data_IF_912397461797
#
_entry.id   IF_912397461797
#
_cell.length_a   1.000
_cell.length_b   1.000
_cell.length_c   1.000
_cell.angle_alpha   90.00
_cell.angle_beta   90.00
_cell.angle_gamma   90.00
#
_symmetry.space_group_name_H-M   'P 1'
#
loop_
_entity.id
_entity.type
_entity.pdbx_description
1 polymer ?
#
# COMPACT_ATOMS: atom_id res chain seq x y z
N UNK A 1 4.39 17.24 -18.37
CA UNK A 1 3.78 17.14 -16.77
C UNK A 1 5.34 17.01 -15.92
N UNK A 2 5.13 17.76 -14.94
CA UNK A 2 6.41 17.53 -14.30
C UNK A 2 5.75 16.64 -12.80
N UNK A 3 6.78 15.58 -12.53
CA UNK A 3 6.39 14.54 -11.19
C UNK A 3 7.28 14.97 -10.33
N UNK A 4 7.01 15.41 -9.52
CA UNK A 4 7.84 15.52 -8.07
C UNK A 4 7.49 14.63 -6.67
N UNK A 5 8.94 14.14 -6.79
CA UNK A 5 9.20 13.21 -5.03
C UNK A 5 10.16 13.52 -4.58
N UNK A 6 9.39 13.52 -3.11
CA UNK A 6 10.41 14.27 -2.22
C UNK A 6 11.55 12.95 -2.27
N UNK A 7 11.54 12.24 -2.19
CA UNK A 7 12.45 10.80 -1.91
C UNK A 7 13.61 10.61 -3.16
N UNK A 8 14.32 9.85 -3.42
CA UNK A 8 15.37 9.45 -4.05
C UNK A 8 14.44 8.76 -5.00
N UNK A 9 15.21 8.25 -6.12
CA UNK A 9 15.27 7.00 -7.29
C UNK A 9 14.74 5.80 -6.23
N UNK A 10 14.57 5.09 -7.18
CA UNK A 10 13.87 3.31 -6.44
C UNK A 10 14.80 2.57 -7.00
N UNK A 11 16.22 2.80 -6.79
CA UNK A 11 17.27 2.16 -6.86
C UNK A 11 17.96 1.46 -6.16
N UNK A 12 17.36 1.66 -4.94
CA UNK A 12 17.81 0.22 -3.89
C UNK A 12 17.20 -0.94 -3.93
N UNK A 13 18.24 -1.84 -4.23
CA UNK A 13 17.78 -3.25 -4.80
C UNK A 13 17.42 -3.93 -4.38
N UNK A 14 16.69 -3.44 -2.69
CA UNK A 14 15.61 -4.38 -1.53
C UNK A 14 14.13 -4.00 -1.90
N UNK A 15 14.26 -2.88 -2.53
CA UNK A 15 12.65 -2.28 -3.34
C UNK A 15 12.50 -3.42 -3.90
N UNK A 16 13.22 -3.78 -4.77
CA UNK A 16 12.53 -4.62 -5.95
C UNK A 16 12.35 -6.23 -5.31
N UNK A 17 13.01 -6.31 -4.73
CA UNK A 17 13.05 -7.99 -3.55
C UNK A 17 11.93 -8.36 -3.10
N UNK A 18 10.76 -8.89 -3.47
CA UNK A 18 9.75 -8.56 -2.15
C UNK A 18 9.56 -8.72 -0.28
N UNK A 19 10.81 -9.45 -0.55
CA UNK A 19 10.72 -9.91 1.03
C UNK A 19 11.61 -8.33 1.50
N UNK A 20 12.15 -7.78 0.61
CA UNK A 20 13.37 -6.36 1.73
C UNK A 20 12.27 -5.33 1.74
N UNK A 21 10.95 -5.49 1.67
CA UNK A 21 9.94 -4.45 3.10
C UNK A 21 10.50 -4.85 3.91
N UNK A 22 11.20 -5.29 4.69
CA UNK A 22 11.65 -5.31 6.16
C UNK A 22 13.25 -4.58 5.72
N UNK A 23 13.48 -4.20 4.99
CA UNK A 23 15.24 -3.11 4.73
C UNK A 23 14.76 -2.28 4.32
N UNK A 24 13.29 -1.65 3.97
CA UNK A 24 12.52 -0.55 3.57
C UNK A 24 12.26 0.01 4.11
N UNK A 25 11.12 -0.44 5.41
CA UNK A 25 10.58 0.22 6.13
C UNK A 25 11.57 0.96 6.85
N UNK A 26 11.49 1.84 7.82
CA UNK A 26 12.28 2.58 9.21
C UNK A 26 13.36 2.45 8.37
N UNK A 27 13.26 2.84 7.54
CA UNK A 27 14.87 3.35 6.64
C UNK A 27 14.95 4.90 6.23
N UNK A 28 15.22 5.69 6.38
CA UNK A 28 15.27 7.26 6.38
C UNK A 28 15.36 7.45 4.80
N UNK A 29 16.33 6.76 3.83
CA UNK A 29 16.75 6.89 2.52
C UNK A 29 15.27 6.83 1.55
N UNK A 30 14.53 5.33 2.48
CA UNK A 30 12.91 5.49 1.47
C UNK A 30 11.79 5.11 1.99
N UNK A 31 12.00 6.07 3.83
CA UNK A 31 10.46 5.71 4.39
C UNK A 31 10.58 6.92 5.20
N UNK A 32 9.57 7.96 5.52
CA UNK A 32 9.27 9.28 5.90
C UNK A 32 9.43 8.99 7.71
N UNK A 33 9.22 7.54 8.00
CA UNK A 33 9.96 7.09 8.84
C UNK A 33 8.67 7.93 10.19
N UNK A 34 7.58 8.40 9.71
CA UNK A 34 6.74 8.72 10.81
C UNK A 34 6.22 7.88 12.02
N UNK A 35 5.47 8.69 13.13
CA UNK A 35 4.87 8.16 14.50
C UNK A 35 3.88 8.78 14.82
N UNK A 36 2.44 7.93 15.00
CA UNK A 36 2.08 8.67 15.85
C UNK A 36 2.38 9.18 17.30
N UNK A 37 1.75 10.41 17.24
CA UNK A 37 1.47 11.05 18.70
C UNK A 37 0.50 9.56 20.16
N UNK A 38 1.60 9.80 21.35
CA UNK A 38 1.18 8.91 22.34
C UNK A 38 -0.22 8.59 22.23
N UNK A 39 -0.97 7.73 22.03
CA UNK A 39 -2.65 7.68 22.39
C UNK A 39 -2.75 6.82 23.84
N UNK A 40 -3.70 7.65 24.71
CA UNK A 40 -3.73 6.57 25.76
C UNK A 40 -4.84 5.37 25.68
N UNK A 41 -5.46 5.25 24.32
CA UNK A 41 -6.21 4.14 24.27
C UNK A 41 -5.65 3.09 24.21
N UNK A 42 -4.60 3.00 23.64
CA UNK A 42 -3.45 1.81 23.16
C UNK A 42 -2.30 1.70 24.21
N UNK A 43 -2.68 2.23 25.59
CA UNK A 43 -1.34 2.85 26.99
C UNK A 43 -0.18 3.85 26.66
N UNK A 44 -0.95 4.50 26.08
CA UNK A 44 0.05 6.20 25.90
C UNK A 44 1.56 6.04 24.71
N UNK A 45 1.23 4.59 23.82
CA UNK A 45 1.90 3.88 23.02
C UNK A 45 2.44 4.89 21.78
N UNK A 46 3.19 5.51 21.52
CA UNK A 46 3.29 5.54 19.89
C UNK A 46 3.50 5.05 18.77
N UNK A 47 3.63 4.83 17.74
CA UNK A 47 2.83 3.62 16.87
C UNK A 47 3.81 3.87 15.07
N UNK A 48 4.95 3.43 14.66
CA UNK A 48 5.72 3.47 13.90
C UNK A 48 4.53 3.54 12.47
N UNK A 49 4.45 4.35 11.76
CA UNK A 49 3.44 4.67 10.56
C UNK A 49 4.63 4.75 8.98
N UNK A 50 4.84 3.41 8.80
CA UNK A 50 5.51 3.85 7.60
C UNK A 50 5.09 4.25 6.59
N UNK A 51 5.41 5.50 5.28
CA UNK A 51 5.48 5.90 4.41
C UNK A 51 6.52 5.76 3.41
N UNK A 52 6.11 5.49 2.01
CA UNK A 52 7.41 5.72 1.18
C UNK A 52 8.11 6.76 0.89
N UNK A 53 9.35 6.88 0.98
CA UNK A 53 9.61 8.30 0.36
C UNK A 53 10.76 7.96 -0.54
N UNK A 54 10.30 7.88 -1.30
CA UNK A 54 10.91 7.38 -3.13
C UNK A 54 10.11 7.33 -4.26
N UNK A 55 10.77 7.00 -5.76
CA UNK A 55 9.40 6.76 -6.70
C UNK A 55 8.44 5.73 -6.25
N UNK A 56 7.44 5.65 -6.89
CA UNK A 56 6.37 4.68 -6.15
C UNK A 56 6.10 4.84 -5.10
N UNK A 57 6.04 5.57 -4.31
CA UNK A 57 5.62 5.74 -2.79
C UNK A 57 6.17 5.05 -1.91
N UNK A 58 4.74 4.47 -1.40
CA UNK A 58 4.62 2.87 -0.71
C UNK A 58 3.94 1.91 -1.08
N UNK A 59 4.24 2.16 -2.30
CA UNK A 59 3.98 0.54 -3.24
C UNK A 59 5.47 -0.18 -3.35
N UNK A 60 6.35 1.36 -3.01
CA UNK A 60 8.08 0.50 -2.97
C UNK A 60 8.32 -0.05 -2.08
N UNK A 61 7.46 0.28 -0.73
CA UNK A 61 8.34 -0.81 0.99
C UNK A 61 6.52 -1.20 1.01
N UNK A 62 5.59 -1.44 0.39
CA UNK A 62 4.99 -2.21 1.06
C UNK A 62 4.94 -3.74 1.19
N UNK A 63 4.22 -4.45 1.79
CA UNK A 63 3.83 -5.73 1.80
C UNK A 63 3.41 -6.61 0.29
N UNK A 64 3.09 -6.08 -0.70
CA UNK A 64 2.59 -6.52 -1.81
C UNK A 64 1.13 -7.17 -1.68
N UNK A 65 0.56 -6.92 -0.95
CA UNK A 65 -0.58 -8.02 -0.71
C UNK A 65 -1.51 -7.28 -1.71
N UNK A 66 -2.65 -7.90 -2.54
CA UNK A 66 -3.43 -7.07 -3.60
C UNK A 66 -4.63 -7.98 -3.36
N UNK A 67 -5.56 -6.71 -2.90
CA UNK A 67 -6.83 -7.23 -2.11
C UNK A 67 -7.65 -5.86 -2.47
N UNK A 68 -8.53 -5.86 -2.91
CA UNK A 68 -9.52 -4.88 -3.53
C UNK A 68 -10.89 -4.72 -2.05
N UNK A 69 -11.25 -3.59 -1.81
CA UNK A 69 -12.30 -3.52 -0.66
C UNK A 69 -13.72 -4.22 -1.47
N UNK A 70 -14.53 -4.74 -0.32
CA UNK A 70 -16.02 -5.39 -0.75
C UNK A 70 -16.65 -4.42 -1.66
N UNK A 71 -17.73 -5.20 -2.49
CA UNK A 71 -18.44 -4.49 -3.31
C UNK A 71 -19.21 -3.20 -2.17
N UNK A 72 -19.80 -3.94 -1.15
CA UNK A 72 -20.35 -2.81 -0.43
C UNK A 72 -19.57 -1.53 0.04
N UNK A 73 -18.15 -1.58 -0.10
CA UNK A 73 -17.71 -0.73 0.45
C UNK A 73 -17.42 0.87 -0.32
N UNK A 74 -17.37 0.54 -1.27
CA UNK A 74 -17.56 1.32 -2.82
C UNK A 74 -19.06 2.15 -2.61
N UNK A 75 -20.15 0.83 -2.92
CA UNK A 75 -21.38 1.22 -2.46
C UNK A 75 -21.78 1.74 -1.38
N UNK A 76 -21.09 1.86 -0.01
CA UNK A 76 -20.98 3.10 0.85
C UNK A 76 -20.69 4.22 0.75
N UNK A 77 -19.65 4.32 -0.35
CA UNK A 77 -18.96 5.33 -0.55
C UNK A 77 -19.67 6.09 -1.21
N UNK A 78 -20.86 6.02 -2.21
CA UNK A 78 -21.98 6.47 -3.34
C UNK A 78 -22.79 6.84 -2.69
N UNK A 79 -23.19 6.35 -1.45
CA UNK A 79 -24.53 6.37 -0.70
C UNK A 79 -23.88 7.47 0.22
N UNK A 80 -22.95 8.00 0.51
CA UNK A 80 -22.61 8.82 1.27
C UNK A 80 -22.39 10.15 0.37
N UNK A 81 -22.86 10.06 -0.88
CA UNK A 81 -22.64 11.10 -1.79
C UNK A 81 -21.33 11.39 -3.06
N UNK A 82 -20.44 10.42 -2.69
CA UNK A 82 -19.47 10.69 -3.72
C UNK A 82 -20.09 9.33 -5.01
N UNK A 83 -21.14 10.31 -5.68
CA UNK A 83 -21.52 9.41 -7.19
C UNK A 83 -20.30 9.20 -8.26
N UNK A 84 -20.35 8.16 -8.67
CA UNK A 84 -19.38 7.52 -9.63
C UNK A 84 -18.18 6.59 -8.30
N UNK A 85 -18.73 6.55 -7.26
CA UNK A 85 -17.33 5.66 -6.95
C UNK A 85 -18.35 4.28 -6.20
N UNK A 86 -19.69 3.66 -6.95
CA UNK A 86 -19.78 2.79 -6.46
C UNK A 86 -19.20 1.33 -7.01
N UNK A 87 -18.96 -0.01 -6.42
CA UNK A 87 -18.52 -0.80 -7.00
C UNK A 87 -18.75 -0.77 -8.83
N UNK A 88 -20.08 -0.80 -9.63
CA UNK A 88 -19.99 -1.19 -10.77
C UNK A 88 -19.19 0.26 -11.40
N UNK A 89 -19.02 1.51 -10.65
CA UNK A 89 -18.44 2.72 -11.23
C UNK A 89 -16.23 2.52 -11.30
N UNK A 90 -16.22 1.84 -9.95
CA UNK A 90 -14.94 1.51 -9.86
C UNK A 90 -13.93 0.11 -10.42
N UNK A 91 -14.88 -0.44 -10.63
CA UNK A 91 -14.38 -2.55 -11.02
C UNK A 91 -13.75 -2.24 -12.56
N UNK A 92 -14.02 -1.31 -13.76
CA UNK A 92 -13.85 -1.26 -14.79
C UNK A 92 -11.96 -0.82 -14.81
N UNK A 93 -11.80 0.07 -13.67
CA UNK A 93 -11.21 0.78 -13.62
C UNK A 93 -9.44 -0.11 -12.72
N UNK A 94 -10.33 -0.87 -11.98
CA UNK A 94 -9.47 -1.92 -11.67
C UNK A 94 -9.50 -2.81 -12.35
N UNK A 95 -9.97 -3.20 -13.40
CA UNK A 95 -9.55 -4.27 -14.41
C UNK A 95 -8.40 -3.82 -15.83
N UNK A 96 -9.10 -2.38 -15.74
CA UNK A 96 -8.08 -1.55 -16.90
C UNK A 96 -6.12 -1.45 -16.41
N UNK A 97 -6.22 -1.47 -15.18
CA UNK A 97 -4.93 -1.38 -14.30
C UNK A 97 -4.17 -2.91 -13.90
N UNK A 98 -5.23 -4.09 -14.02
CA UNK A 98 -4.59 -5.22 -14.04
C UNK A 98 -4.01 -5.59 -14.75
N UNK A 99 -2.62 -6.65 -15.03
CA UNK A 99 -2.16 -7.62 -15.73
C UNK A 99 -2.35 -8.55 -14.62
N UNK A 100 -3.49 -9.55 -14.64
CA UNK A 100 -3.75 -10.96 -14.06
C UNK A 100 -2.78 -11.92 -14.48
N UNK A 101 -2.19 -12.16 -13.41
CA UNK A 101 -1.26 -14.11 -13.85
C UNK A 101 -2.37 -14.97 -14.52
N UNK A 102 -3.24 -14.88 -13.91
CA UNK A 102 -4.43 -16.11 -13.91
C UNK A 102 -5.49 -15.76 -15.66
N UNK A 103 -5.59 -14.66 -15.69
CA UNK A 103 -6.18 -14.31 -17.04
C UNK A 103 -6.78 -13.22 -16.92
N UNK A 104 -7.70 -12.94 -18.23
CA UNK A 104 -8.91 -11.68 -17.81
C UNK A 104 -9.92 -12.59 -17.31
N UNK A 105 -11.20 -12.04 -16.83
CA UNK A 105 -12.20 -12.36 -16.58
C UNK A 105 -13.35 -11.37 -16.21
N UNK A 106 -14.57 -11.77 -15.78
CA UNK A 106 -15.51 -10.51 -15.54
C UNK A 106 -15.29 -9.28 -14.34
N UNK A 107 -13.95 -10.24 -13.09
CA UNK A 107 -13.65 -9.05 -12.19
C UNK A 107 -11.91 -8.74 -12.86
N UNK A 108 -10.95 -9.48 -13.35
CA UNK A 108 -10.14 -8.89 -13.80
C UNK A 108 -9.87 -8.64 -15.24
N UNK A 109 -8.79 -8.13 -14.90
CA UNK A 109 -8.11 -7.79 -16.33
C UNK A 109 -6.68 -8.11 -16.79
N UNK A 110 -6.53 -8.44 -17.68
CA UNK A 110 -4.98 -8.67 -18.55
C UNK A 110 -4.39 -7.47 -19.27
N UNK A 111 -3.43 -7.53 -19.26
CA UNK A 111 -2.29 -6.43 -20.17
C UNK A 111 -2.35 -5.06 -19.36
N UNK A 112 -2.83 -4.97 -18.16
CA UNK A 112 -2.45 -3.54 -17.69
C UNK A 112 -1.49 -3.65 -17.06
N UNK A 113 -1.12 -2.64 -16.75
CA UNK A 113 0.49 -1.99 -16.39
C UNK A 113 0.78 -2.78 -15.05
N UNK A 114 0.16 -2.67 -14.17
CA UNK A 114 0.13 -3.33 -12.37
C UNK A 114 -0.25 -4.91 -12.59
N UNK A 115 1.42 -5.57 -12.60
CA UNK A 115 1.25 -7.05 -12.72
C UNK A 115 0.70 -7.61 -11.06
N UNK A 116 -0.09 -8.32 -11.03
CA UNK A 116 -1.08 -9.04 -10.05
C UNK A 116 -0.48 -10.91 -10.27
N UNK A 117 0.13 -11.46 -9.55
CA UNK A 117 0.69 -12.63 -9.67
C UNK A 117 0.41 -13.76 -8.11
N UNK A 118 -0.22 -14.90 -8.16
CA UNK A 118 0.12 -15.78 -7.30
C UNK A 118 1.35 -15.82 -6.33
N UNK A 119 1.40 -16.04 -5.15
CA UNK A 119 2.28 -16.13 -4.46
C UNK A 119 2.55 -17.38 -4.53
N UNK A 120 4.45 -16.97 -4.75
CA UNK A 120 5.71 -18.19 -4.98
C UNK A 120 5.89 -18.67 -4.00
N UNK A 121 5.21 -19.29 -2.66
CA UNK A 121 5.81 -20.16 -1.89
C UNK A 121 4.77 -21.00 -1.51
N UNK A 122 4.47 -22.01 -1.12
CA UNK A 122 3.25 -23.15 -0.24
C UNK A 122 4.20 -23.65 0.92
N UNK A 123 3.62 -23.82 1.58
CA UNK A 123 4.00 -24.53 2.83
C UNK A 123 2.32 -25.08 3.77
N UNK A 124 2.66 -26.51 4.39
CA UNK A 124 2.01 -27.24 4.49
C UNK A 124 1.27 -26.48 5.64
N UNK A 125 2.06 -25.66 6.59
CA UNK A 125 1.66 -24.95 7.49
C UNK A 125 0.31 -24.18 7.26
N UNK A 126 0.23 -23.36 5.91
CA UNK A 126 -0.77 -22.61 5.46
C UNK A 126 -2.08 -23.11 5.03
N UNK A 127 -2.04 -24.02 4.69
CA UNK A 127 -2.55 -25.67 3.80
C UNK A 127 -3.58 -26.02 5.09
N UNK A 128 -3.00 -26.68 6.21
CA UNK A 128 -3.52 -26.89 7.55
C UNK A 128 -4.48 -25.41 8.09
N UNK A 129 -3.53 -24.20 8.14
CA UNK A 129 -4.33 -23.54 8.34
C UNK A 129 -6.26 -23.19 7.68
N UNK A 130 -6.21 -23.03 6.56
CA UNK A 130 -7.06 -22.85 5.42
C UNK A 130 -8.28 -24.50 5.48
N UNK A 131 -7.51 -25.98 6.27
CA UNK A 131 -8.40 -26.64 6.35
C UNK A 131 -8.90 -25.84 7.72
N UNK A 132 -8.27 -25.83 8.67
CA UNK A 132 -9.54 -25.44 9.86
C UNK A 132 -10.18 -24.15 10.07
N UNK A 133 -9.67 -23.17 9.13
CA UNK A 133 -10.73 -22.22 8.81
C UNK A 133 -12.25 -22.81 8.00
N UNK A 134 -11.88 -24.04 7.44
CA UNK A 134 -13.09 -24.12 6.87
C UNK A 134 -14.08 -25.17 7.85
N UNK A 135 -13.19 -25.88 8.21
CA UNK A 135 -13.95 -26.38 9.58
C UNK A 135 -14.62 -26.12 10.43
N UNK A 136 -14.60 -24.45 11.06
CA UNK A 136 -15.10 -23.54 11.69
C UNK A 136 -16.15 -22.82 10.49
N UNK A 137 -16.39 -23.05 9.59
CA UNK A 137 -17.45 -22.46 8.66
C UNK A 137 -16.95 -21.30 7.44
N UNK A 138 -15.75 -21.01 7.46
CA UNK A 138 -15.52 -20.13 6.76
C UNK A 138 -14.27 -20.71 5.44
N UNK A 139 -14.97 -20.77 4.19
CA UNK A 139 -15.34 -21.60 3.10
C UNK A 139 -13.57 -21.12 2.76
N UNK A 140 -12.76 -22.25 1.50
CA UNK A 140 -12.42 -22.55 0.94
C UNK A 140 -12.56 -21.08 -0.22
N UNK A 141 -11.98 -20.42 -1.05
CA UNK A 141 -12.16 -19.59 -2.06
C UNK A 141 -10.74 -19.17 -2.66
N UNK A 142 -11.29 -18.96 -4.23
CA UNK A 142 -9.97 -18.98 -4.88
C UNK A 142 -9.60 -17.16 -5.46
N UNK A 143 -10.27 -16.40 -4.77
CA UNK A 143 -10.06 -15.20 -4.78
C UNK A 143 -11.37 -14.24 -4.03
N UNK A 144 -10.24 -13.24 -3.94
CA UNK A 144 -10.84 -11.98 -2.94
C UNK A 144 -11.20 -11.06 -3.46
N UNK A 145 -11.08 -10.71 -4.66
CA UNK A 145 -10.95 -9.58 -5.36
C UNK A 145 -12.66 -9.63 -6.97
N UNK A 146 -13.20 -10.28 -5.71
CA UNK A 146 -14.66 -10.10 -7.03
C UNK A 146 -16.04 -9.39 -6.40
N UNK A 147 -15.56 -8.99 -5.23
CA UNK A 147 -16.51 -7.87 -4.72
C UNK A 147 -17.16 -8.47 -3.44
N UNK A 148 -16.85 -9.78 -2.97
CA UNK A 148 -16.56 -10.33 -2.23
C UNK A 148 -15.60 -11.11 -1.74
N UNK A 149 -15.98 -11.22 -0.47
CA UNK A 149 -14.15 -11.15 0.55
C UNK A 149 -14.39 -12.49 1.38
N UNK A 150 -15.70 -13.04 1.55
CA UNK A 150 -16.07 -14.26 2.65
C UNK A 150 -14.97 -15.19 2.41
N UNK A 151 -14.42 -15.89 3.12
CA UNK A 151 -13.50 -16.85 2.85
C UNK A 151 -12.33 -16.96 3.66
N UNK A 152 -11.46 -18.20 2.97
CA UNK A 152 -10.00 -18.41 2.88
C UNK A 152 -8.87 -18.22 1.73
N UNK A 153 -8.13 -17.98 1.41
CA UNK A 153 -7.28 -18.43 0.32
C UNK A 153 -5.83 -17.68 0.56
N UNK A 154 -4.70 -18.15 -0.35
CA UNK A 154 -3.35 -17.58 -0.25
C UNK A 154 -3.58 -16.46 -0.72
N UNK A 155 -2.98 -15.00 -0.68
CA UNK A 155 -2.94 -13.74 -1.22
C UNK A 155 -2.20 -13.95 -2.69
N UNK A 156 -2.74 -13.01 -3.62
CA UNK A 156 -2.18 -12.26 -4.50
C UNK A 156 -1.78 -11.55 -4.63
N UNK A 157 -0.45 -11.03 -5.18
CA UNK A 157 0.54 -10.07 -4.53
C UNK A 157 1.19 -8.87 -6.22
N UNK A 158 1.22 -7.99 -5.72
CA UNK A 158 1.94 -7.20 -7.18
C UNK A 158 3.25 -7.45 -6.95
N UNK A 159 3.26 -8.16 -8.11
CA UNK A 159 4.60 -8.96 -8.27
C UNK A 159 4.84 -9.11 -9.89
N UNK A 160 5.82 -9.04 -10.49
CA UNK A 160 6.25 -9.77 -11.89
C UNK A 160 7.35 -10.37 -11.70
N UNK A 161 7.24 -11.69 -12.14
CA UNK A 161 8.44 -12.47 -12.20
C UNK A 161 9.17 -13.05 -11.06
N UNK A 162 8.61 -12.77 -9.80
CA UNK A 162 8.90 -12.72 -8.12
C UNK A 162 10.02 -11.27 -7.73
N UNK A 163 9.58 -10.53 -8.72
CA UNK A 163 10.18 -9.10 -8.21
C UNK A 163 8.72 -8.19 -8.55
N UNK A 164 9.42 -7.17 -7.22
CA UNK A 164 8.43 -6.07 -7.04
C UNK A 164 7.84 -5.34 -8.26
N UNK A 165 6.13 -5.80 -8.55
CA UNK A 165 5.46 -4.03 -8.98
C UNK A 165 5.02 -3.35 -8.73
N UNK A 166 6.13 -2.17 -8.18
CA UNK A 166 5.62 -0.96 -7.97
C UNK A 166 4.85 -0.23 -8.88
N UNK A 167 4.49 1.03 -8.63
CA UNK A 167 3.72 1.94 -9.38
C UNK A 167 4.95 2.74 -10.27
N UNK A 168 6.20 2.83 -9.26
CA UNK A 168 6.81 3.33 -10.35
C UNK A 168 7.59 1.87 -11.22
N UNK A 169 7.54 1.05 -11.23
CA UNK A 169 7.61 -0.23 -12.11
C UNK A 169 6.46 -0.28 -13.24
N UNK A 170 4.90 -0.26 -12.59
CA UNK A 170 3.97 -0.60 -13.81
C UNK A 170 3.49 0.73 -14.30
N UNK A 171 3.87 2.00 -13.80
CA UNK A 171 3.30 3.63 -14.53
C UNK A 171 4.37 4.21 -15.18
N UNK A 172 5.23 4.33 -13.84
CA UNK A 172 6.55 5.57 -14.25
C UNK A 172 7.15 5.13 -14.92
N UNK A 173 8.06 4.12 -14.84
CA UNK A 173 9.37 3.30 -16.21
C UNK A 173 8.59 3.09 -17.43
N UNK A 174 7.62 2.78 -17.78
CA UNK A 174 7.54 2.81 -18.96
C UNK A 174 7.21 4.34 -19.73
N UNK A 175 6.92 5.29 -18.88
CA UNK A 175 5.97 6.46 -19.30
C UNK A 175 7.54 7.29 -19.41
N UNK A 176 8.25 6.82 -18.42
CA UNK A 176 9.65 7.63 -18.44
C UNK A 176 10.59 8.45 -20.12
N UNK A 177 10.20 7.25 -20.84
CA UNK A 177 10.52 8.11 -22.26
C UNK A 177 9.70 9.14 -23.19
N UNK A 178 8.73 9.15 -22.90
CA UNK A 178 7.98 10.53 -22.85
C UNK A 178 8.74 11.71 -22.73
N UNK A 179 8.55 12.42 -24.24
CA UNK A 179 9.30 13.76 -24.20
C UNK A 179 8.69 14.99 -23.45
N UNK A 180 7.00 14.72 -22.93
CA UNK A 180 6.62 15.70 -22.01
C UNK A 180 6.54 14.97 -20.50
N UNK A 181 7.53 14.68 -20.63
CA UNK A 181 7.24 13.98 -18.54
C UNK A 181 8.45 14.44 -18.23
N UNK A 182 8.53 15.16 -17.41
CA UNK A 182 9.93 15.24 -16.16
C UNK A 182 9.79 14.95 -15.05
N UNK A 183 10.90 14.33 -14.90
CA UNK A 183 10.31 13.58 -13.09
C UNK A 183 11.52 13.88 -12.33
N UNK A 184 11.19 14.90 -10.92
CA UNK A 184 12.40 15.13 -10.58
C UNK A 184 11.93 14.72 -8.79
N UNK A 185 13.18 14.06 -8.25
CA UNK A 185 13.54 13.06 -7.13
C UNK A 185 13.95 14.46 -6.46
N UNK A 186 13.68 14.27 -5.05
CA UNK A 186 14.93 15.16 -3.82
C UNK A 186 14.15 16.31 -3.96
N UNK A 187 12.85 16.45 -4.07
CA UNK A 187 12.50 17.92 -4.41
C UNK A 187 10.73 17.64 -3.05
N UNK A 188 11.56 18.32 -2.32
CA UNK A 188 10.14 18.11 -0.95
C UNK A 188 9.26 19.58 -1.66
N UNK A 189 8.06 19.00 -1.83
CA UNK A 189 6.77 20.07 -2.34
C UNK A 189 6.60 20.88 -0.37
N UNK A 190 6.69 22.32 -0.75
CA UNK A 190 6.80 23.49 0.43
C UNK A 190 4.82 23.51 0.28
N UNK A 191 4.22 23.78 -0.82
CA UNK A 191 2.88 24.50 -0.60
C UNK A 191 2.35 24.47 -2.46
N UNK A 192 1.05 24.04 -2.81
CA UNK A 192 0.52 24.78 -3.72
C UNK A 192 0.45 26.22 -3.75
N UNK A 193 0.83 27.01 -4.66
CA UNK A 193 0.56 28.34 -4.99
C UNK A 193 -1.11 28.57 -5.77
N UNK A 194 -1.65 29.57 -4.99
CA UNK A 194 -2.69 30.15 -5.65
C UNK A 194 -3.05 31.49 -6.17
N UNK A 195 -3.80 31.67 -7.08
CA UNK A 195 -4.33 32.94 -7.61
C UNK A 195 -5.49 32.76 -7.74
N UNK A 196 -6.25 33.69 -6.73
CA UNK A 196 -6.80 33.67 -6.12
C UNK A 196 -7.45 32.32 -5.11
N UNK A 197 -8.45 31.57 -5.61
CA UNK A 197 -8.76 29.79 -5.71
C UNK A 197 -8.56 29.40 -6.41
N UNK A 198 -7.84 29.59 -7.62
CA UNK A 198 -6.94 28.55 -8.44
C UNK A 198 -5.86 28.19 -8.27
N UNK A 199 -5.57 26.83 -8.77
CA UNK A 199 -4.69 26.34 -8.23
C UNK A 199 -3.91 27.01 -9.31
N UNK A 200 -2.40 27.66 -9.46
CA UNK A 200 -1.92 28.81 -10.02
C UNK A 200 -0.24 27.57 -10.50
N UNK A 201 0.15 26.44 -9.59
CA UNK A 201 1.33 26.07 -9.59
C UNK A 201 1.76 25.59 -8.30
N UNK A 202 3.06 25.48 -8.15
CA UNK A 202 3.36 24.60 -6.39
C UNK A 202 4.78 25.21 -6.33
N UNK A 203 5.22 25.55 -5.02
CA UNK A 203 6.86 25.40 -4.43
C UNK A 203 7.09 24.39 -3.87
N UNK A 204 8.67 24.22 -3.93
CA UNK A 204 9.35 23.31 -3.76
C UNK A 204 10.57 23.33 -3.55
N UNK A 205 11.21 22.59 -2.25
CA UNK A 205 12.68 22.52 -2.03
C UNK A 205 13.54 21.63 -3.20
N UNK A 206 14.23 21.74 -3.40
CA UNK A 206 15.45 21.16 -3.58
C UNK A 206 17.12 21.46 -3.58
N UNK A 207 17.50 20.57 -3.41
CA UNK A 207 19.18 21.17 -2.82
C UNK A 207 19.26 22.56 -2.08
N UNK A 208 18.22 22.89 -1.31
CA UNK A 208 18.07 23.98 -0.20
C UNK A 208 17.88 25.13 -0.81
N UNK A 209 17.42 25.39 -2.45
CA UNK A 209 16.70 26.01 -3.00
C UNK A 209 14.90 25.99 -3.13
N UNK A 210 14.70 26.96 -2.89
CA UNK A 210 13.28 26.68 -3.03
C UNK A 210 13.11 27.06 -4.76
N UNK A 211 12.45 26.47 -5.33
CA UNK A 211 12.20 26.65 -6.52
C UNK A 211 10.38 26.68 -6.91
N UNK A 212 10.06 27.47 -7.64
CA UNK A 212 8.23 27.86 -8.36
C UNK A 212 8.31 27.48 -9.70
N UNK A 213 6.97 26.54 -9.85
CA UNK A 213 6.32 26.48 -11.13
C UNK A 213 5.23 26.88 -11.16
N UNK A 214 5.08 27.39 -12.37
CA UNK A 214 3.60 27.58 -12.85
C UNK A 214 3.00 26.26 -13.58
N UNK A 215 1.25 25.93 -13.07
CA UNK A 215 0.88 24.87 -14.25
C UNK A 215 0.00 25.50 -15.06
N UNK A 216 0.37 24.82 -16.39
CA UNK A 216 -0.53 25.45 -17.30
C UNK A 216 -2.05 24.63 -17.71
N UNK A 217 -1.95 23.91 -16.86
CA UNK A 217 -3.52 23.30 -16.68
C UNK A 217 -4.27 23.06 -15.34
N UNK A 218 -3.55 21.88 -14.59
CA UNK A 218 -3.70 21.10 -12.95
C UNK A 218 -2.50 21.43 -12.35
N UNK A 219 -2.89 20.98 -11.15
CA UNK A 219 -2.36 20.39 -9.68
C UNK A 219 -2.59 19.11 -9.25
N UNK A 220 -2.03 18.19 -9.70
CA UNK A 220 -2.64 16.90 -9.46
C UNK A 220 -1.85 16.39 -7.86
N UNK A 221 -2.46 16.44 -7.12
CA UNK A 221 -2.09 16.14 -5.76
C UNK A 221 -2.18 14.97 -5.04
N UNK A 222 -0.97 13.91 -5.25
CA UNK A 222 -0.97 12.49 -5.33
C UNK A 222 -0.37 11.91 -3.82
N UNK A 223 0.27 12.64 -3.13
CA UNK A 223 1.32 12.86 -2.12
C UNK A 223 0.65 11.49 -0.74
N UNK A 224 -0.06 11.05 -0.91
CA UNK A 224 -0.46 10.31 -0.03
C UNK A 224 -1.55 10.72 1.34
N UNK A 225 -2.20 9.70 2.24
CA UNK A 225 -2.90 10.08 3.33
C UNK A 225 -2.42 10.89 4.13
N UNK A 226 -1.23 10.49 4.20
CA UNK A 226 -0.94 12.09 5.03
C UNK A 226 -0.13 13.27 4.44
N UNK A 227 0.48 13.20 3.29
CA UNK A 227 1.01 13.89 2.37
C UNK A 227 0.24 15.39 2.04
N UNK A 228 -0.90 14.31 1.34
CA UNK A 228 -2.10 15.26 0.66
C UNK A 228 -2.80 16.30 1.78
N UNK A 229 -3.14 15.68 2.90
CA UNK A 229 -3.97 16.85 3.60
C UNK A 229 -2.84 17.62 4.59
N UNK A 230 -1.46 17.60 4.33
CA UNK A 230 -0.67 18.22 4.82
C UNK A 230 -0.26 19.64 4.01
N UNK A 231 0.40 19.07 2.74
CA UNK A 231 0.57 20.07 1.33
C UNK A 231 -0.72 21.15 1.05
N UNK A 232 -2.42 20.69 1.57
CA UNK A 232 -3.58 21.18 1.18
C UNK A 232 -2.82 22.18 2.61
N UNK A 233 -3.00 22.05 3.91
CA UNK A 233 -3.48 22.94 5.08
C UNK A 233 -1.72 24.06 4.73
N UNK A 234 -0.85 23.76 4.39
CA UNK A 234 0.54 24.46 4.51
C UNK A 234 0.33 25.52 3.35
N UNK A 235 -0.66 24.89 2.59
CA UNK A 235 -1.26 25.68 1.28
C UNK A 235 -2.22 26.62 1.61
N UNK A 236 -3.15 26.58 2.70
CA UNK A 236 -4.18 27.75 3.07
C UNK A 236 -5.52 27.35 2.78
N UNK A 237 -5.48 25.32 2.84
CA UNK A 237 -7.03 24.54 3.01
C UNK A 237 -7.03 23.91 3.70
N UNK A 238 -7.95 24.10 4.64
CA UNK A 238 -8.31 23.33 6.05
C UNK A 238 -9.29 24.12 6.81
N UNK A 239 -8.91 23.53 8.31
CA UNK A 239 -9.90 24.52 9.25
C UNK A 239 -8.87 25.69 9.76
N UNK A 240 -10.05 26.87 9.53
CA UNK A 240 -9.93 28.02 9.58
C UNK A 240 -9.04 28.53 11.31
N UNK A 241 -9.58 27.94 12.37
CA UNK A 241 -8.75 28.27 13.31
C UNK A 241 -7.20 28.18 13.40
N UNK A 242 -6.99 26.32 13.20
CA UNK A 242 -5.89 26.13 13.34
C UNK A 242 -4.87 26.61 12.19
N UNK A 243 -5.17 26.94 10.53
CA UNK A 243 -4.96 27.81 9.69
C UNK A 243 -3.93 29.81 10.31
N UNK A 244 -5.28 29.81 10.98
CA UNK A 244 -5.02 31.10 11.44
C UNK A 244 -3.75 31.04 12.67
N UNK A 245 -4.09 29.85 13.72
CA UNK A 245 -3.30 29.91 14.61
C UNK A 245 -1.60 29.43 14.27
N UNK A 246 -1.39 28.80 13.05
CA UNK A 246 -0.07 29.14 12.23
C UNK A 246 0.05 30.20 11.44
N UNK A 247 -0.37 31.27 11.25
CA UNK A 247 0.12 31.82 10.45
C UNK A 247 0.00 32.13 9.21
N UNK A 248 -1.35 31.15 8.65
CA UNK A 248 -1.60 30.81 7.21
C UNK A 248 -2.28 30.88 6.69
N UNK A 249 -2.06 32.01 5.56
CA UNK A 249 -3.23 32.77 5.02
C UNK A 249 -4.46 31.74 4.57
N UNK A 250 -5.65 32.17 4.68
CA UNK A 250 -6.66 31.02 4.31
C UNK A 250 -6.88 31.13 2.78
N UNK A 251 -6.76 30.47 1.78
CA UNK A 251 -7.54 29.78 0.65
C UNK A 251 -8.99 29.75 1.19
N UNK A 252 -8.87 28.74 1.13
CA UNK A 252 -10.26 27.69 1.80
C UNK A 252 -10.77 27.10 3.02
N UNK A 253 -11.83 27.56 3.75
CA UNK A 253 -11.63 26.64 5.17
C UNK A 253 -12.51 25.20 4.72
N UNK A 254 -12.14 24.37 5.10
CA UNK A 254 -12.54 23.00 5.40
C UNK A 254 -12.03 22.17 6.45
N UNK A 255 -12.83 21.77 7.60
CA UNK A 255 -12.94 21.46 8.30
C UNK A 255 -12.45 19.70 8.24
N UNK A 256 -12.76 18.93 7.45
CA UNK A 256 -12.80 17.79 7.37
C UNK A 256 -11.02 17.25 6.95
N UNK A 257 -10.45 18.49 6.33
CA UNK A 257 -8.85 18.46 5.82
C UNK A 257 -7.95 17.93 7.02
N UNK A 258 -7.00 16.63 6.61
CA UNK A 258 -6.33 16.05 8.00
C UNK A 258 -7.05 15.87 9.29
N UNK A 259 -8.48 15.12 9.21
CA UNK A 259 -8.61 14.66 10.00
C UNK A 259 -9.77 12.83 9.41
N UNK A 260 -10.41 12.13 10.56
CA UNK A 260 -10.74 11.01 10.03
C UNK A 260 -9.77 10.08 9.28
N UNK A 261 -8.83 10.17 9.51
CA UNK A 261 -7.61 8.46 9.17
C UNK A 261 -8.00 7.70 9.87
N UNK A 262 -8.55 6.85 8.89
CA UNK A 262 -8.61 5.83 9.16
C UNK A 262 -7.85 4.73 9.02
N UNK A 263 -6.77 3.77 9.86
CA UNK A 263 -6.31 2.59 9.19
C UNK A 263 -6.73 1.06 9.99
N UNK A 264 -6.09 -0.01 9.73
CA UNK A 264 -6.76 -1.43 10.18
C UNK A 264 -6.09 -1.17 11.94
N UNK A 265 -6.83 -1.54 12.79
CA UNK A 265 -6.64 -2.11 13.96
C UNK A 265 -6.16 -3.40 13.99
N UNK A 266 -4.66 -3.52 14.30
CA UNK A 266 -4.14 -4.96 14.14
C UNK A 266 -3.41 -5.54 15.00
N UNK A 267 -3.86 -6.79 15.73
CA UNK A 267 -3.69 -7.93 16.84
C UNK A 267 -2.55 -8.96 16.18
N UNK A 268 -1.51 -9.21 17.02
CA UNK A 268 -0.64 -9.90 16.56
C UNK A 268 -0.59 -10.89 17.15
N UNK A 269 -1.36 -12.40 17.40
CA UNK A 269 -1.26 -13.28 18.10
C UNK A 269 -0.08 -14.37 17.37
N UNK A 270 0.51 -14.73 18.09
CA UNK A 270 1.68 -15.96 17.97
C UNK A 270 1.57 -16.91 18.43
N UNK A 271 1.59 -18.18 17.89
CA UNK A 271 1.08 -19.42 18.35
C UNK A 271 2.38 -20.37 18.56
N UNK A 272 2.41 -21.25 19.26
CA UNK A 272 3.78 -22.23 19.38
C UNK A 272 3.00 -23.44 18.10
N UNK A 273 3.45 -23.66 17.04
CA UNK A 273 3.15 -25.17 16.45
C UNK A 273 3.84 -26.23 16.50
N UNK A 274 3.46 -27.50 16.37
CA UNK A 274 4.05 -28.98 16.50
C UNK A 274 4.06 -29.58 15.38
N UNK A 275 4.79 -30.46 15.53
CA UNK A 275 4.73 -31.45 13.76
C UNK A 275 4.66 -31.20 12.29
N UNK A 276 4.84 -29.71 12.42
CA UNK A 276 5.06 -28.76 11.15
C UNK A 276 6.05 -27.96 10.99
N UNK A 277 6.80 -27.70 9.58
CA UNK A 277 7.77 -27.27 9.43
C UNK A 277 7.15 -25.47 9.27
N UNK A 278 8.20 -24.28 10.25
CA UNK A 278 7.84 -23.15 10.16
C UNK A 278 9.57 -22.34 9.15
N UNK A 279 9.37 -21.72 8.87
CA UNK A 279 10.64 -20.55 8.06
C UNK A 279 11.25 -20.37 9.28
N UNK A 280 11.07 -20.32 10.74
CA UNK A 280 12.44 -20.07 11.82
C UNK A 280 13.57 -20.54 11.39
N UNK A 281 13.22 -21.71 11.77
CA UNK A 281 14.25 -22.60 11.68
C UNK A 281 15.57 -22.38 10.24
N UNK A 282 14.50 -22.35 8.79
CA UNK A 282 15.63 -22.11 7.71
C UNK A 282 16.26 -21.03 7.36
N UNK A 283 15.47 -19.75 8.18
CA UNK A 283 15.98 -18.51 7.77
C UNK A 283 17.02 -18.46 9.28
N UNK A 284 17.19 -19.03 10.32
CA UNK A 284 17.96 -18.69 11.15
C UNK A 284 19.46 -19.97 11.01
N UNK A 285 19.70 -20.67 10.00
CA UNK A 285 20.04 -21.00 9.45
C UNK A 285 21.46 -20.40 8.12
N UNK A 286 22.63 -20.40 8.59
CA UNK A 286 23.16 -20.08 7.47
C UNK A 286 23.65 -21.03 6.34
N UNK A 287 23.55 -22.25 6.24
CA UNK A 287 22.56 -23.48 5.23
C UNK A 287 21.49 -22.86 4.37
N UNK A 288 20.35 -22.53 5.54
CA UNK A 288 19.26 -22.22 5.08
C UNK A 288 18.91 -20.91 4.17
N UNK A 289 20.09 -19.97 4.52
CA UNK A 289 19.97 -18.41 4.08
C UNK A 289 20.65 -18.61 2.79
N UNK A 290 21.60 -19.48 2.32
CA UNK A 290 22.24 -19.79 1.46
C UNK A 290 21.27 -20.12 0.61
N UNK A 291 20.58 -21.47 0.96
CA UNK A 291 19.87 -22.13 -0.17
C UNK A 291 18.83 -21.05 -0.91
N UNK A 292 17.73 -20.13 0.04
CA UNK A 292 17.07 -19.39 0.56
C UNK A 292 17.68 -18.33 -0.86
N UNK A 293 19.00 -17.92 -0.93
CA UNK A 293 19.39 -16.84 -1.86
C UNK A 293 19.70 -17.38 -3.40
N UNK A 294 19.71 -18.77 -3.56
CA UNK A 294 20.35 -19.28 -4.51
C UNK A 294 19.00 -19.94 -5.11
N UNK A 295 17.70 -20.17 -4.48
CA UNK A 295 16.58 -20.47 -5.46
C UNK A 295 15.79 -19.43 -5.67
N UNK A 296 16.02 -17.88 -5.22
CA UNK A 296 15.62 -16.47 -5.56
C UNK A 296 16.96 -16.63 -6.70
N UNK A 297 17.45 -16.21 -6.99
CA UNK A 297 18.41 -16.07 -7.97
C UNK A 297 18.07 -16.40 -9.42
N UNK A 298 18.20 -17.67 -9.15
CA UNK A 298 18.76 -18.71 -10.00
C UNK A 298 16.44 -19.17 -10.24
N UNK A 299 15.45 -19.22 -9.21
CA UNK A 299 14.21 -19.45 -9.75
C UNK A 299 13.12 -18.60 -9.38
N UNK A 300 13.71 -17.51 -9.16
CA UNK A 300 12.48 -16.46 -8.49
C UNK A 300 11.21 -16.99 -7.75
N UNK A 301 11.37 -17.54 -6.76
CA UNK A 301 11.00 -18.27 -5.96
C UNK A 301 10.92 -18.41 -4.96
N UNK A 302 10.36 -18.81 -3.76
CA UNK A 302 10.72 -19.36 -2.10
C UNK A 302 10.77 -17.80 -1.68
N UNK A 303 11.30 -17.92 -0.22
CA UNK A 303 11.14 -17.07 0.86
C UNK A 303 11.28 -15.59 0.45
N UNK A 304 12.43 -15.39 -0.49
CA UNK A 304 12.52 -13.77 -1.02
C UNK A 304 11.47 -13.28 -1.64
N UNK A 305 10.41 -14.12 -2.26
CA UNK A 305 9.15 -13.43 -3.04
C UNK A 305 8.26 -13.13 -1.91
N UNK A 306 8.32 -13.64 -0.75
CA UNK A 306 7.23 -13.38 0.43
C UNK A 306 7.17 -12.05 0.79
N UNK A 307 5.19 -11.83 0.34
CA UNK A 307 5.11 -10.10 0.98
C UNK A 307 5.00 -10.78 2.21
N UNK A 308 3.99 -9.35 2.78
CA UNK A 308 4.07 -8.97 4.60
C UNK A 308 3.27 -10.73 5.06
N UNK A 309 2.15 -11.03 4.10
CA UNK A 309 1.77 -12.37 4.39
C UNK A 309 1.11 -13.04 3.30
N UNK A 310 1.14 -14.57 3.75
CA UNK A 310 0.47 -15.45 2.71
C UNK A 310 -0.61 -15.81 2.37
N UNK A 311 -1.17 -16.33 3.00
CA UNK A 311 -2.52 -16.81 3.68
C UNK A 311 -3.28 -15.37 4.33
N UNK A 312 -4.97 -15.40 3.84
CA UNK A 312 -6.23 -14.38 4.21
C UNK A 312 -6.88 -15.30 4.44
N UNK A 313 -7.73 -14.62 5.78
CA UNK A 313 -9.13 -14.69 5.79
C UNK A 313 -9.86 -14.35 6.24
N UNK A 314 -10.82 -13.81 5.34
CA UNK A 314 -11.99 -12.54 5.92
C UNK A 314 -13.23 -13.55 6.56
N UNK A 315 -13.69 -13.37 7.63
CA UNK A 315 -14.84 -13.90 8.32
C UNK A 315 -15.99 -12.78 8.81
N UNK A 316 -16.72 -13.23 9.45
CA UNK A 316 -17.94 -12.20 10.35
C UNK A 316 -17.56 -12.51 11.78
N UNK A 317 -17.43 -11.36 12.91
CA UNK A 317 -17.79 -11.73 14.03
C UNK A 317 -18.96 -12.17 14.34
N UNK A 318 -20.13 -12.27 13.77
CA UNK A 318 -20.97 -12.49 14.13
C UNK A 318 -21.89 -13.27 12.77
N UNK A 319 -22.81 -14.05 13.40
CA UNK A 319 -23.77 -14.61 11.78
C UNK A 319 -25.06 -13.37 11.33
N UNK A 320 -25.01 -12.34 11.89
CA UNK A 320 -25.95 -11.11 11.36
C UNK A 320 -25.71 -10.02 10.77
N UNK A 321 -24.31 -10.17 10.61
CA UNK A 321 -23.61 -9.89 9.70
C UNK A 321 -23.56 -9.92 8.46
N UNK A 322 -23.41 -8.61 7.26
CA UNK A 322 -24.11 -8.88 6.00
C UNK A 322 -22.96 -9.16 4.86
N UNK A 323 -21.43 -8.56 5.45
CA UNK A 323 -20.00 -8.83 5.30
C UNK A 323 -18.92 -8.93 6.51
N UNK A 324 -18.50 -9.67 5.88
CA UNK A 324 -17.13 -9.95 6.54
C UNK A 324 -16.16 -8.40 7.75
N UNK A 325 -16.32 -8.47 8.70
CA UNK A 325 -15.28 -7.59 9.20
C UNK A 325 -13.91 -7.80 10.26
N UNK A 326 -13.60 -8.55 9.78
CA UNK A 326 -12.61 -9.25 10.72
C UNK A 326 -11.91 -10.08 9.10
N UNK A 327 -10.55 -9.39 9.66
CA UNK A 327 -9.20 -10.09 8.44
C UNK A 327 -8.20 -10.57 9.32
N UNK A 328 -8.00 -11.95 8.51
CA UNK A 328 -6.53 -12.58 9.17
C UNK A 328 -5.72 -12.66 8.22
N UNK A 329 -4.44 -12.24 8.80
CA UNK A 329 -3.21 -12.46 8.38
C UNK A 329 -2.35 -13.70 8.55
N UNK A 330 -1.86 -14.23 7.98
CA UNK A 330 -0.90 -15.35 8.89
C UNK A 330 0.19 -15.47 7.87
N UNK A 331 1.17 -15.81 8.30
CA UNK A 331 2.57 -15.80 8.32
C UNK A 331 3.36 -16.79 9.35
N UNK A 332 3.97 -17.60 8.26
CA UNK A 332 4.78 -18.71 8.19
C UNK A 332 6.36 -18.57 9.40
N UNK A 333 6.01 -17.62 9.96
CA UNK A 333 7.07 -17.04 10.56
C UNK A 333 7.27 -15.98 11.80
N UNK A 334 7.76 -16.68 13.01
CA UNK A 334 7.59 -15.63 14.38
C UNK A 334 8.31 -14.27 13.93
N UNK A 335 7.55 -13.24 14.09
CA UNK A 335 8.90 -11.69 14.09
C UNK A 335 8.49 -11.01 15.50
N UNK A 336 9.33 -11.03 16.45
CA UNK A 336 9.84 -10.67 17.68
C UNK A 336 9.75 -9.15 17.83
N UNK A 337 9.93 -8.30 16.56
CA UNK A 337 10.12 -6.55 16.22
C UNK A 337 9.64 -6.55 14.70
N UNK A 338 8.27 -5.83 14.83
CA UNK A 338 8.43 -4.71 13.30
C UNK A 338 7.91 -3.50 14.02
#
# INVERSE_FOLDING_TARGET
VLLIEAGGKDNYPWIHIPVGYYKTMHNPKTDWCFKTEPDDSINGRSINYPRGKTLGGSSSINGLLYIRGQSRDYDIWRQQGNTGWGWDDVLPYFIKSENQERGANEFHGAGGPLSVSDIRIKLDILDEFQNAAEEIGIPKIKDFNTGDNFGCDYFQVTEKNGLRCSTAVAYLNPAKKRSNLKVEVNAHVKKINFEGKKAAGISYWKNNELITVKANKEVILSAGSIGSPHILQTSGIGDEKKLRDLGIPIIHHNTSIGKNLQDHLMLRPVYKVKNIKTLNKTINSFFGKMMIGMEFVFFRKGVMTMGASQLCGFAKSDENRETPNLQFHVQPISTDRL
#
